data_IF_179927910345
#
_entry.id   IF_179927910345
#
_cell.length_a   1.000
_cell.length_b   1.000
_cell.length_c   1.000
_cell.angle_alpha   90.00
_cell.angle_beta   90.00
_cell.angle_gamma   90.00
#
_symmetry.space_group_name_H-M   'P 1'
#
loop_
_entity.id
_entity.type
_entity.pdbx_description
1 polymer ?
#
# COMPACT_ATOMS: atom_id res chain seq x y z
N UNK A 1 10.44 53.50 24.11
CA UNK A 1 8.78 54.36 23.66
C UNK A 1 8.66 53.96 21.94
N UNK A 2 8.17 53.05 21.84
CA UNK A 2 6.60 53.14 22.20
C UNK A 2 6.19 50.87 22.40
N UNK A 3 4.81 51.15 23.24
CA UNK A 3 4.29 50.35 23.42
C UNK A 3 3.15 49.81 22.17
N UNK A 4 3.04 48.16 22.48
CA UNK A 4 1.40 47.83 21.92
C UNK A 4 1.96 46.26 21.43
N UNK A 5 1.84 45.07 22.66
CA UNK A 5 0.82 44.64 23.06
C UNK A 5 -0.02 43.83 21.93
N UNK A 6 -0.16 42.66 21.84
CA UNK A 6 -1.02 41.44 21.36
C UNK A 6 -1.07 41.31 19.96
N UNK A 7 -0.65 40.11 19.48
CA UNK A 7 -1.68 38.65 19.96
C UNK A 7 -1.21 37.31 19.25
N UNK A 8 -1.34 36.52 20.47
CA UNK A 8 -1.32 34.99 20.42
C UNK A 8 -2.27 34.58 19.57
N UNK A 9 -1.80 34.30 17.97
CA UNK A 9 -2.84 33.27 17.29
C UNK A 9 -2.35 32.12 16.55
N UNK A 10 -2.51 31.24 17.37
CA UNK A 10 -2.26 29.79 17.72
C UNK A 10 -3.44 29.36 16.33
N UNK A 11 -3.02 29.63 15.41
CA UNK A 11 -4.22 28.33 14.17
C UNK A 11 -3.50 27.08 13.88
N UNK A 12 -3.50 26.35 14.49
CA UNK A 12 -3.74 25.14 14.10
C UNK A 12 -4.99 24.53 13.31
N UNK A 13 -4.72 24.73 11.92
CA UNK A 13 -5.55 24.12 10.65
C UNK A 13 -5.02 22.95 10.17
N UNK A 14 -5.37 21.96 11.05
CA UNK A 14 -5.18 20.93 10.50
C UNK A 14 -6.47 20.37 9.45
N UNK A 15 -6.38 20.86 8.35
CA UNK A 15 -7.47 20.23 7.27
C UNK A 15 -7.68 19.07 6.94
N UNK A 16 -8.09 18.39 7.87
CA UNK A 16 -8.87 17.38 7.67
C UNK A 16 -9.64 17.14 6.55
N UNK A 17 -9.07 17.50 5.43
CA UNK A 17 -10.69 17.31 4.45
C UNK A 17 -11.16 16.06 4.53
N UNK A 18 -12.44 15.66 4.77
CA UNK A 18 -13.57 14.63 5.02
C UNK A 18 -14.00 13.98 3.83
N UNK A 19 -12.95 13.64 3.47
CA UNK A 19 -13.20 12.49 2.06
C UNK A 19 -14.59 11.91 2.55
N UNK A 20 -16.11 12.19 1.85
CA UNK A 20 -17.48 11.23 2.16
C UNK A 20 -16.81 10.35 1.11
N UNK A 21 -16.76 9.12 1.48
CA UNK A 21 -17.01 8.06 0.78
C UNK A 21 -18.81 7.83 1.40
N UNK A 22 -19.14 8.02 -0.09
CA UNK A 22 -20.23 7.08 -0.45
C UNK A 22 -20.73 5.80 0.28
N UNK A 23 -20.43 5.36 1.52
CA UNK A 23 -20.73 3.75 2.07
C UNK A 23 -22.08 3.50 1.38
N UNK A 24 -22.14 2.96 0.37
CA UNK A 24 -23.72 2.15 -0.37
C UNK A 24 -24.36 1.19 0.73
N UNK A 25 -25.15 1.96 1.47
CA UNK A 25 -26.11 0.68 2.50
C UNK A 25 -26.59 -0.27 2.18
N UNK A 26 -25.27 -1.71 2.13
CA UNK A 26 -26.07 -3.11 2.21
C UNK A 26 -25.88 -3.17 3.82
N UNK A 27 -26.95 -3.27 4.51
CA UNK A 27 -27.90 -4.05 5.28
C UNK A 27 -26.40 -4.48 6.35
N UNK A 28 -26.42 -3.51 7.35
CA UNK A 28 -25.80 -3.65 8.96
C UNK A 28 -26.27 -4.88 9.41
N UNK A 29 -24.79 -5.84 9.53
CA UNK A 29 -23.57 -5.98 10.45
C UNK A 29 -23.29 -5.23 11.50
N UNK A 30 -23.57 -4.61 12.06
CA UNK A 30 -22.65 -3.53 13.14
C UNK A 30 -21.36 -4.47 13.62
N UNK A 31 -20.40 -3.37 13.02
CA UNK A 31 -19.03 -3.27 12.89
C UNK A 31 -18.22 -3.37 14.26
N UNK A 32 -20.00 -2.80 15.36
CA UNK A 32 -19.20 -2.83 16.67
C UNK A 32 -19.81 -4.68 17.28
N UNK A 33 -20.18 -5.43 17.08
CA UNK A 33 -20.31 -6.59 17.02
C UNK A 33 -19.16 -6.98 16.74
N UNK A 34 -18.31 -6.99 15.70
CA UNK A 34 -17.10 -7.32 15.28
C UNK A 34 -16.11 -7.04 16.70
N UNK A 35 -16.39 -6.04 17.46
CA UNK A 35 -15.05 -5.58 18.46
C UNK A 35 -15.54 -5.77 19.45
N UNK A 36 -16.40 -6.66 19.65
CA UNK A 36 -16.65 -7.20 21.08
C UNK A 36 -15.99 -8.63 20.81
N UNK A 37 -14.93 -8.21 21.99
CA UNK A 37 -13.97 -9.48 22.14
C UNK A 37 -14.88 -10.43 23.63
N UNK A 38 -15.99 -11.31 23.50
CA UNK A 38 -15.89 -12.36 23.96
C UNK A 38 -15.06 -13.03 24.72
N UNK A 39 -14.99 -13.15 26.07
CA UNK A 39 -14.44 -14.54 26.70
C UNK A 39 -14.73 -15.60 26.78
N UNK A 40 -13.72 -15.99 26.07
CA UNK A 40 -14.16 -17.54 25.58
C UNK A 40 -13.81 -18.55 27.07
N UNK A 41 -15.58 -19.15 27.19
CA UNK A 41 -15.53 -19.83 27.85
C UNK A 41 -15.27 -21.22 27.70
N UNK A 42 -13.66 -21.26 29.19
CA UNK A 42 -13.22 -22.56 28.96
C UNK A 42 -13.83 -24.00 29.69
N UNK A 43 -15.12 -23.80 29.72
CA UNK A 43 -15.78 -25.22 30.10
C UNK A 43 -16.84 -25.33 28.58
N UNK A 44 -16.84 -24.61 27.56
CA UNK A 44 -17.38 -24.90 26.37
C UNK A 44 -16.88 -24.63 25.52
N UNK A 45 -15.11 -25.07 25.52
CA UNK A 45 -14.58 -25.09 24.10
C UNK A 45 -15.16 -26.10 22.48
N UNK A 46 -15.48 -24.92 21.93
CA UNK A 46 -15.50 -25.51 20.37
C UNK A 46 -13.79 -26.42 19.91
N UNK A 47 -14.18 -27.44 19.39
CA UNK A 47 -13.39 -28.35 18.96
C UNK A 47 -12.22 -27.35 18.21
N UNK A 48 -10.79 -27.50 17.84
CA UNK A 48 -9.78 -27.01 17.56
C UNK A 48 -10.36 -26.99 16.05
N UNK A 49 -10.02 -26.26 15.20
CA UNK A 49 -9.98 -26.25 13.61
C UNK A 49 -9.52 -27.46 13.31
N UNK A 50 -10.08 -28.15 11.87
CA UNK A 50 -9.05 -29.10 11.62
C UNK A 50 -7.72 -28.44 10.74
N UNK A 51 -7.30 -29.64 11.33
CA UNK A 51 -5.49 -29.41 10.88
C UNK A 51 -5.37 -29.86 9.77
N UNK A 52 -5.43 -28.99 8.52
CA UNK A 52 -5.54 -28.80 7.05
C UNK A 52 -4.10 -29.53 6.98
N UNK A 53 -3.13 -31.17 6.54
CA UNK A 53 -2.14 -31.19 6.38
C UNK A 53 -1.65 -31.12 5.08
N UNK A 54 -0.70 -30.43 4.88
CA UNK A 54 0.12 -29.95 3.60
C UNK A 54 0.27 -31.16 2.77
N UNK A 55 -0.60 -31.19 1.52
CA UNK A 55 -0.98 -32.42 0.56
C UNK A 55 -0.19 -31.81 -0.91
N UNK A 56 0.79 -31.35 -0.83
CA UNK A 56 1.37 -30.39 -1.68
C UNK A 56 2.67 -31.63 -1.72
N UNK A 57 3.62 -31.57 -3.05
CA UNK A 57 5.05 -32.04 -2.71
C UNK A 57 5.90 -30.91 -2.24
N UNK A 58 6.43 -31.04 -1.39
CA UNK A 58 7.52 -30.47 -0.82
C UNK A 58 8.44 -29.71 -1.67
N UNK A 59 9.17 -28.64 -1.55
CA UNK A 59 10.47 -28.75 -2.72
C UNK A 59 10.11 -26.98 -3.06
N UNK A 60 11.96 -26.89 -4.11
CA UNK A 60 11.66 -26.24 -5.06
C UNK A 60 10.92 -26.28 -6.26
N UNK A 61 9.73 -25.94 -6.75
CA UNK A 61 8.54 -26.51 -8.12
C UNK A 61 9.34 -25.77 -9.30
N UNK A 62 10.37 -24.81 -9.32
CA UNK A 62 10.77 -24.33 -10.07
C UNK A 62 12.41 -24.77 -10.65
N UNK A 63 12.71 -24.24 -11.77
CA UNK A 63 14.28 -25.08 -12.05
C UNK A 63 14.83 -23.62 -11.59
N UNK A 64 15.75 -23.92 -10.70
CA UNK A 64 16.77 -22.83 -10.33
C UNK A 64 17.90 -23.48 -9.70
N UNK A 65 19.60 -22.53 -10.38
CA UNK A 65 20.32 -22.98 -9.87
C UNK A 65 20.72 -22.71 -8.66
N UNK A 66 21.78 -23.42 -7.90
CA UNK A 66 22.31 -22.99 -6.69
C UNK A 66 22.71 -21.77 -6.48
N UNK A 67 23.67 -20.86 -7.63
CA UNK A 67 24.33 -19.91 -8.12
C UNK A 67 23.48 -18.92 -8.60
N UNK A 68 22.07 -18.65 -8.67
CA UNK A 68 21.25 -17.49 -9.12
C UNK A 68 21.43 -16.55 -7.93
N UNK A 69 21.12 -15.28 -8.08
CA UNK A 69 20.94 -14.19 -7.44
C UNK A 69 19.78 -14.05 -6.72
N UNK A 70 20.17 -13.73 -5.53
CA UNK A 70 18.65 -13.27 -4.55
C UNK A 70 17.73 -12.85 -5.84
N UNK A 71 18.23 -11.41 -6.59
CA UNK A 71 16.98 -10.95 -7.42
C UNK A 71 16.21 -11.77 -8.72
N UNK A 72 17.12 -13.00 -8.94
CA UNK A 72 16.57 -13.95 -10.04
C UNK A 72 15.04 -15.11 -9.09
N UNK A 73 15.37 -14.96 -7.62
CA UNK A 73 14.26 -15.31 -6.28
C UNK A 73 13.20 -14.68 -6.65
N UNK A 74 13.48 -13.18 -6.24
CA UNK A 74 12.16 -12.23 -6.45
C UNK A 74 11.79 -12.00 -7.89
N UNK A 75 12.27 -12.13 -8.63
CA UNK A 75 11.70 -12.42 -10.59
C UNK A 75 10.98 -12.80 -10.58
N UNK A 76 10.53 -14.28 -9.56
CA UNK A 76 9.83 -15.45 -10.27
C UNK A 76 8.58 -14.81 -9.64
N UNK A 77 7.86 -14.19 -8.69
CA UNK A 77 7.09 -13.69 -8.04
C UNK A 77 6.72 -11.94 -8.40
N UNK A 78 7.76 -11.46 -8.61
CA UNK A 78 7.57 -10.29 -9.61
C UNK A 78 7.98 -9.91 -10.82
N UNK A 79 7.79 -10.93 -11.24
CA UNK A 79 8.21 -10.57 -12.99
C UNK A 79 7.56 -9.12 -13.58
N UNK A 80 8.37 -8.98 -15.11
CA UNK A 80 8.13 -7.96 -15.60
C UNK A 80 6.52 -7.56 -15.93
N UNK A 81 5.61 -8.83 -16.02
CA UNK A 81 4.28 -8.58 -16.38
C UNK A 81 3.75 -8.12 -14.98
N UNK A 82 3.99 -8.04 -14.13
CA UNK A 82 3.06 -7.98 -12.59
C UNK A 82 3.78 -6.71 -12.31
N UNK A 83 4.63 -6.45 -12.36
CA UNK A 83 5.87 -4.76 -12.50
C UNK A 83 4.57 -3.94 -13.30
N UNK A 84 4.93 -4.22 -14.37
CA UNK A 84 4.56 -3.65 -14.97
C UNK A 84 2.70 -3.37 -15.24
N UNK A 85 2.09 -4.63 -14.97
CA UNK A 85 0.81 -3.66 -14.67
C UNK A 85 0.42 -3.14 -13.35
N UNK A 86 1.26 -3.10 -12.04
CA UNK A 86 0.76 -2.56 -11.16
C UNK A 86 1.43 -1.39 -11.35
N UNK A 87 2.34 -1.00 -11.92
CA UNK A 87 2.70 0.77 -12.63
C UNK A 87 2.04 1.58 -13.24
N UNK A 88 1.31 0.56 -14.21
CA UNK A 88 -0.01 0.67 -15.08
C UNK A 88 -1.09 1.40 -14.24
N UNK A 89 -1.27 0.70 -13.44
CA UNK A 89 -2.71 0.79 -12.48
C UNK A 89 -2.49 1.72 -11.32
N UNK A 90 -1.51 1.87 -11.25
CA UNK A 90 -1.22 2.87 -10.02
C UNK A 90 -1.15 4.48 -10.75
N UNK A 91 -0.96 4.35 -12.19
CA UNK A 91 -0.58 5.80 -12.90
C UNK A 91 -2.18 5.76 -13.18
N UNK A 92 -2.87 4.93 -13.66
CA UNK A 92 -4.33 5.25 -14.03
C UNK A 92 -5.28 5.67 -12.94
N UNK A 93 -5.04 5.14 -11.66
CA UNK A 93 -5.44 5.66 -10.65
C UNK A 93 -5.13 7.12 -10.31
N UNK A 94 -4.00 7.78 -9.73
CA UNK A 94 -3.24 8.85 -9.94
C UNK A 94 -4.20 9.89 -10.92
N UNK A 95 -4.50 9.34 -11.79
CA UNK A 95 -4.81 9.88 -13.38
C UNK A 95 -6.73 10.30 -12.99
N UNK A 96 -7.39 9.26 -12.48
CA UNK A 96 -8.15 9.52 -12.23
C UNK A 96 -8.82 10.04 -11.50
N UNK A 97 -7.88 10.12 -10.16
CA UNK A 97 -7.84 11.09 -9.07
C UNK A 97 -7.69 12.64 -9.19
N UNK A 98 -6.97 12.83 -9.97
CA UNK A 98 -6.47 13.99 -10.35
C UNK A 98 -7.62 14.90 -10.95
N UNK A 99 -8.35 14.09 -12.35
CA UNK A 99 -9.13 14.59 -13.30
C UNK A 99 -10.38 15.13 -12.45
N UNK A 100 -10.68 14.70 -11.30
CA UNK A 100 -11.93 14.80 -10.44
C UNK A 100 -11.56 16.07 -9.50
N UNK A 101 -10.90 16.57 -9.47
CA UNK A 101 -10.21 17.67 -8.86
C UNK A 101 -10.70 19.19 -9.35
N UNK A 102 -10.53 19.96 -8.89
CA UNK A 102 -10.17 21.91 -9.44
C UNK A 102 -9.03 21.76 -9.27
N UNK A 103 -8.66 21.64 -10.15
CA UNK A 103 -6.88 22.06 -10.03
C UNK A 103 -6.27 23.68 -9.82
N UNK A 104 -6.09 23.91 -8.87
CA UNK A 104 -5.43 25.23 -7.97
C UNK A 104 -3.94 24.71 -8.97
N UNK A 105 -3.01 25.84 -9.12
CA UNK A 105 -1.49 26.10 -9.31
C UNK A 105 -0.59 25.36 -8.39
N UNK A 106 -0.87 24.69 -7.30
CA UNK A 106 0.02 24.49 -6.46
C UNK A 106 -1.09 22.93 -6.02
N UNK A 107 -1.72 23.03 -6.59
CA UNK A 107 -1.83 21.19 -6.59
C UNK A 107 -1.12 20.13 -6.63
N UNK A 108 -0.55 18.92 -6.03
CA UNK A 108 0.19 17.81 -5.94
C UNK A 108 -0.24 17.04 -7.47
N UNK A 109 -1.32 17.40 -8.33
CA UNK A 109 -1.23 16.86 -9.84
C UNK A 109 0.00 17.49 -10.33
N UNK A 110 0.26 18.94 -9.90
CA UNK A 110 1.33 19.31 -10.74
C UNK A 110 2.75 18.84 -10.48
N UNK A 111 3.03 17.83 -9.40
CA UNK A 111 3.92 17.19 -8.70
C UNK A 111 3.73 15.43 -9.12
N UNK A 112 2.47 15.30 -10.03
CA UNK A 112 2.44 13.48 -10.51
C UNK A 112 3.62 14.17 -11.36
N UNK A 113 4.06 12.67 -11.15
CA UNK A 113 4.86 11.87 -12.93
C UNK A 113 4.28 10.36 -12.82
N UNK A 114 4.00 10.45 -14.17
CA UNK A 114 3.91 8.32 -13.72
C UNK A 114 5.05 7.48 -13.28
N UNK A 115 4.24 6.64 -12.57
CA UNK A 115 5.63 5.44 -12.60
C UNK A 115 6.41 4.83 -13.28
N UNK A 116 7.34 4.33 -13.31
CA UNK A 116 7.90 3.35 -14.57
C UNK A 116 8.12 2.18 -13.77
N UNK A 117 8.32 0.76 -14.45
CA UNK A 117 8.81 -0.24 -14.29
C UNK A 117 9.44 -0.22 -13.33
N UNK A 118 10.75 0.38 -13.72
CA UNK A 118 12.23 0.46 -13.02
C UNK A 118 11.71 1.26 -11.98
N UNK A 119 11.15 2.49 -12.00
CA UNK A 119 10.67 2.76 -10.86
C UNK A 119 9.93 2.28 -9.34
N UNK A 120 9.22 1.43 -9.86
CA UNK A 120 8.52 0.56 -9.09
C UNK A 120 9.43 -0.31 -8.31
N UNK A 121 10.08 -0.86 -9.13
CA UNK A 121 11.27 -1.98 -8.89
C UNK A 121 12.35 -1.33 -7.77
N UNK A 122 12.59 0.63 -7.82
CA UNK A 122 13.18 0.64 -6.93
C UNK A 122 12.75 1.11 -5.51
N UNK A 123 11.07 1.24 -5.96
CA UNK A 123 10.55 1.70 -4.57
C UNK A 123 10.23 0.46 -3.56
N UNK A 124 9.81 -0.71 -4.07
CA UNK A 124 9.59 -2.08 -3.73
C UNK A 124 11.02 -3.05 -3.22
N UNK A 125 12.00 -2.24 -3.49
CA UNK A 125 13.09 -2.66 -3.07
C UNK A 125 13.33 -1.68 -1.77
N UNK A 126 12.83 -0.35 -1.42
CA UNK A 126 12.76 0.25 -0.20
C UNK A 126 12.06 0.03 0.56
N UNK A 127 10.80 -0.78 0.15
CA UNK A 127 9.95 -1.24 0.88
C UNK A 127 9.99 -2.97 1.74
N UNK A 128 11.23 -3.35 0.83
CA UNK A 128 11.74 -4.76 1.57
C UNK A 128 12.89 -4.21 2.69
N UNK A 129 13.67 -2.97 2.53
CA UNK A 129 14.87 -2.70 3.08
C UNK A 129 14.09 -2.42 4.16
N UNK A 130 12.48 -1.76 4.33
CA UNK A 130 12.34 -1.03 5.42
C UNK A 130 12.10 -2.51 6.51
N UNK A 131 11.25 -3.26 5.99
CA UNK A 131 11.37 -4.75 6.94
C UNK A 131 12.49 -5.17 7.58
N UNK A 132 13.63 -5.01 7.02
CA UNK A 132 15.18 -5.35 7.33
C UNK A 132 15.38 -4.25 8.69
N UNK A 133 15.77 -2.59 8.35
CA UNK A 133 15.82 -1.77 8.93
C UNK A 133 14.64 -1.06 9.25
N UNK A 134 14.38 -1.34 10.57
CA UNK A 134 13.30 -0.38 11.02
C UNK A 134 13.41 0.68 11.80
N UNK A 135 12.70 1.43 11.85
CA UNK A 135 12.49 2.69 12.39
C UNK A 135 11.53 3.37 13.34
N UNK A 136 11.17 3.78 14.18
CA UNK A 136 9.58 4.34 14.71
C UNK A 136 9.01 4.79 14.08
N UNK A 137 9.54 5.73 12.75
CA UNK A 137 8.51 6.19 12.17
C UNK A 137 8.88 6.27 10.52
N UNK A 138 7.86 6.59 9.24
CA UNK A 138 8.92 6.45 8.75
C UNK A 138 9.03 7.60 8.03
N UNK A 139 8.90 8.97 8.32
CA UNK A 139 10.14 10.12 8.18
C UNK A 139 11.16 10.01 8.42
N UNK A 140 11.87 8.82 9.34
CA UNK A 140 12.91 8.56 9.80
C UNK A 140 13.67 7.84 9.17
N UNK A 141 13.45 7.16 8.00
CA UNK A 141 13.72 6.87 6.65
C UNK A 141 14.84 7.75 5.74
N UNK A 142 14.05 9.16 6.13
CA UNK A 142 15.00 9.88 4.91
C UNK A 142 15.48 11.44 5.98
N UNK A 143 15.46 10.93 7.00
CA UNK A 143 16.64 11.73 8.31
C UNK A 143 17.58 12.01 7.82
N UNK A 144 18.33 13.47 7.57
CA UNK A 144 19.61 13.76 7.80
C UNK A 144 20.22 13.55 8.75
N UNK A 145 19.68 13.69 9.92
CA UNK A 145 20.28 14.03 11.15
C UNK A 145 21.43 12.48 11.72
N UNK A 146 22.76 12.97 12.07
CA UNK A 146 23.41 11.81 11.82
C UNK A 146 23.15 10.64 12.30
N UNK A 147 22.66 10.75 13.61
CA UNK A 147 21.83 9.73 14.34
C UNK A 147 21.11 8.82 14.23
N UNK A 148 20.45 9.51 13.18
CA UNK A 148 19.12 8.60 12.00
C UNK A 148 19.19 8.28 10.98
N UNK A 149 20.42 9.07 10.19
CA UNK A 149 20.82 8.84 8.57
C UNK A 149 20.57 7.78 8.07
N UNK A 150 20.07 6.97 7.47
CA UNK A 150 20.35 6.26 6.35
C UNK A 150 20.39 6.33 4.87
N UNK A 151 21.44 6.84 4.23
CA UNK A 151 21.54 7.42 3.05
C UNK A 151 20.98 6.72 1.87
N UNK A 152 21.45 5.72 2.04
CA UNK A 152 20.53 4.90 1.03
C UNK A 152 19.27 4.77 0.53
N UNK A 153 18.27 5.23 1.50
CA UNK A 153 16.70 5.46 1.16
C UNK A 153 16.98 6.96 -0.20
N UNK A 154 17.39 8.18 0.96
CA UNK A 154 17.66 9.14 -0.09
C UNK A 154 17.57 9.21 -0.97
N UNK A 155 19.21 7.86 -1.57
CA UNK A 155 19.62 8.20 -2.64
C UNK A 155 19.00 7.42 -3.60
N UNK A 156 18.09 6.42 -3.42
CA UNK A 156 17.41 5.30 -4.37
C UNK A 156 15.84 6.30 -4.76
N UNK A 157 15.07 6.94 -3.97
CA UNK A 157 13.85 7.57 -3.89
C UNK A 157 14.33 8.95 -3.19
N UNK A 158 13.99 10.22 -3.04
CA UNK A 158 13.05 11.57 -2.48
C UNK A 158 11.77 10.61 -1.60
N UNK A 159 11.78 11.38 -0.37
CA UNK A 159 10.44 11.01 0.81
C UNK A 159 9.36 11.49 -0.04
N UNK A 160 9.57 12.34 -0.77
CA UNK A 160 7.92 12.99 -1.83
C UNK A 160 7.38 12.15 -2.25
N UNK A 161 8.39 11.30 -3.08
CA UNK A 161 8.36 10.82 -4.69
C UNK A 161 8.00 9.76 -4.34
N UNK A 162 8.57 9.32 -2.97
CA UNK A 162 7.89 7.59 -2.00
C UNK A 162 6.73 7.97 -1.70
N UNK A 163 6.20 8.93 -0.74
CA UNK A 163 4.98 9.33 -0.48
C UNK A 163 4.03 9.04 -1.35
N UNK A 164 4.23 9.82 -2.51
CA UNK A 164 3.00 10.36 -3.56
C UNK A 164 3.25 8.78 -4.15
N UNK A 165 3.71 7.73 -4.72
CA UNK A 165 3.66 6.08 -4.86
C UNK A 165 2.95 5.58 -4.26
N UNK A 166 3.32 5.45 -3.08
CA UNK A 166 2.91 5.08 -1.54
C UNK A 166 1.14 5.17 -1.72
N UNK A 167 0.93 6.96 -1.80
CA UNK A 167 -0.48 7.34 -1.96
C UNK A 167 -1.14 6.85 -3.28
N UNK A 168 -0.42 6.14 -4.27
CA UNK A 168 -1.42 6.02 -5.44
C UNK A 168 -1.36 4.47 -5.84
N UNK A 169 -0.60 3.78 -5.11
CA UNK A 169 -0.69 2.68 -5.38
C UNK A 169 -1.57 1.68 -5.65
N UNK A 170 -2.12 1.33 -6.73
CA UNK A 170 -3.31 0.33 -7.05
C UNK A 170 -2.91 -0.97 -7.44
N UNK A 171 -3.92 -1.76 -7.48
CA UNK A 171 -3.72 -2.90 -8.00
C UNK A 171 -4.79 -3.53 -8.76
N UNK A 172 -6.35 -2.90 -8.95
CA UNK A 172 -7.30 -3.02 -9.20
C UNK A 172 -7.30 -2.48 -10.46
N UNK A 173 -7.49 -2.96 -11.39
CA UNK A 173 -7.25 -2.86 -12.89
C UNK A 173 -8.68 -1.75 -12.93
N UNK A 174 -8.50 -0.92 -14.38
CA UNK A 174 -9.75 0.25 -14.27
C UNK A 174 -11.38 -0.55 -14.90
N UNK A 175 -10.74 -1.52 -15.69
CA UNK A 175 -11.65 -2.77 -16.51
C UNK A 175 -12.61 -3.67 -15.70
N UNK A 176 -12.01 -3.98 -14.41
CA UNK A 176 -12.60 -4.71 -13.66
C UNK A 176 -13.98 -4.64 -13.04
N UNK A 177 -14.33 -3.27 -13.20
CA UNK A 177 -16.05 -3.06 -13.14
C UNK A 177 -17.20 -3.34 -13.13
N UNK A 178 -17.23 -4.56 -14.25
CA UNK A 178 -18.33 -5.04 -14.57
C UNK A 178 -18.24 -6.34 -15.03
N UNK A 179 -17.52 -6.99 -13.97
CA UNK A 179 -17.86 -8.70 -13.80
C UNK A 179 -18.90 -8.90 -13.17
N UNK A 180 -19.93 -8.88 -13.28
CA UNK A 180 -21.72 -9.87 -13.10
C UNK A 180 -21.40 -11.32 -12.38
N UNK A 181 -20.38 -11.51 -11.61
CA UNK A 181 -20.53 -12.35 -10.31
C UNK A 181 -21.01 -12.25 -9.36
N UNK A 182 -22.37 -12.73 -8.94
CA UNK A 182 -23.13 -12.47 -7.84
C UNK A 182 -22.66 -12.48 -6.44
N UNK A 183 -21.54 -12.75 -6.53
CA UNK A 183 -20.68 -13.40 -4.96
C UNK A 183 -19.62 -11.74 -4.61
N UNK A 184 -20.02 -11.37 -3.22
CA UNK A 184 -19.08 -10.24 -3.20
C UNK A 184 -17.59 -10.76 -2.83
N UNK A 185 -17.06 -10.69 -3.69
CA UNK A 185 -15.64 -10.86 -4.07
C UNK A 185 -14.80 -10.23 -3.24
N UNK A 186 -14.03 -10.28 -1.82
CA UNK A 186 -13.89 -9.33 -0.57
C UNK A 186 -12.35 -8.97 -1.29
N UNK A 187 -12.04 -9.80 -2.28
CA UNK A 187 -10.15 -9.24 -2.96
C UNK A 187 -10.42 -8.70 -3.92
N UNK A 188 -11.41 -8.34 -4.46
CA UNK A 188 -11.48 -7.19 -5.90
C UNK A 188 -10.75 -6.62 -5.87
N UNK A 189 -10.10 -5.71 -4.70
CA UNK A 189 -9.12 -4.83 -5.12
C UNK A 189 -7.83 -5.56 -6.05
N UNK A 190 -7.19 -6.44 -5.22
CA UNK A 190 -6.43 -7.41 -5.68
C UNK A 190 -6.39 -8.44 -6.34
N UNK A 191 -7.50 -8.66 -6.90
CA UNK A 191 -7.79 -10.10 -7.53
C UNK A 191 -7.38 -10.09 -8.54
N UNK A 192 -7.18 -9.15 -9.42
CA UNK A 192 -6.33 -9.81 -10.91
C UNK A 192 -4.12 -9.86 -10.06
N UNK A 193 -4.20 -9.02 -9.21
CA UNK A 193 -3.21 -9.20 -9.30
C UNK A 193 -2.37 -10.66 -8.04
N UNK A 194 -3.64 -11.03 -7.35
CA UNK A 194 -3.35 -12.15 -6.82
C UNK A 194 -3.20 -13.47 -7.73
N UNK A 195 -3.99 -13.41 -9.07
CA UNK A 195 -4.54 -14.05 -10.03
C UNK A 195 -2.81 -14.64 -10.61
N UNK A 196 -2.27 -13.65 -10.58
CA UNK A 196 -1.11 -13.01 -11.46
C UNK A 196 0.47 -14.12 -10.37
N UNK A 197 0.05 -14.03 -9.02
CA UNK A 197 1.21 -14.91 -8.26
C UNK A 197 0.88 -15.80 -8.15
N UNK A 198 -0.21 -17.05 -8.81
CA UNK A 198 -1.04 -18.08 -8.36
C UNK A 198 -0.57 -18.54 -9.42
N UNK A 199 0.17 -18.70 -10.74
CA UNK A 199 0.22 -19.35 -11.46
C UNK A 199 1.43 -20.10 -11.43
#
# INVERSE_FOLDING_TARGET
MNSDSEEDNLIETSSEGELSSSEDESEDASLESARNWCGVDVSVLTPAPPKFPFTGNPGIKVSLRQSDDPLDYFCLFFDDEVISFIAKETNSFAEEHFSNLELTPSTRALQWKDVTSEELKRFISLLILQGIVQKPTKKWFWSKRPILCTPFFGNVMNEKRYSLIMKFLNFQSSNDSEDESPSNNKLKKIGKFHSMLMQ
#
